data_IF_042557842377
#
_entry.id   IF_042557842377
#
_cell.length_a   1.000
_cell.length_b   1.000
_cell.length_c   1.000
_cell.angle_alpha   90.00
_cell.angle_beta   90.00
_cell.angle_gamma   90.00
#
_symmetry.space_group_name_H-M   'P 1'
#
loop_
_entity.id
_entity.type
_entity.pdbx_description
1 polymer ?
#
# COMPACT_ATOMS: atom_id res chain seq x y z
N UNK A 1 -1.48 -4.58 22.79
CA UNK A 1 -2.19 -5.60 22.09
C UNK A 1 -2.38 -5.90 21.18
N UNK A 2 -2.54 -4.80 20.31
CA UNK A 2 -2.02 -5.26 18.68
C UNK A 2 -1.60 -6.38 17.99
N UNK A 3 -0.34 -6.28 18.37
CA UNK A 3 0.43 -7.81 17.51
C UNK A 3 -0.12 -8.90 18.05
N UNK A 4 -1.21 -9.61 18.94
CA UNK A 4 -1.83 -10.92 18.89
C UNK A 4 -3.10 -10.95 17.88
N UNK A 5 -3.26 -9.70 17.07
CA UNK A 5 -4.55 -9.49 16.24
C UNK A 5 -4.13 -9.88 14.99
N UNK A 6 -2.92 -9.29 15.07
CA UNK A 6 -2.42 -9.71 13.37
C UNK A 6 -2.06 -11.13 13.26
N UNK A 7 -1.43 -11.56 14.46
CA UNK A 7 -1.40 -13.21 14.40
C UNK A 7 -2.17 -14.18 14.60
N UNK A 8 -3.50 -13.43 14.72
CA UNK A 8 -4.94 -14.27 14.56
C UNK A 8 -4.86 -14.29 13.24
N UNK A 9 -5.06 -13.13 12.65
CA UNK A 9 -5.17 -12.98 10.86
C UNK A 9 -4.49 -13.65 10.27
N UNK A 10 -2.79 -14.11 10.02
CA UNK A 10 -1.80 -14.78 9.88
C UNK A 10 -2.34 -15.80 10.00
N UNK A 11 -3.00 -16.58 11.02
CA UNK A 11 -3.14 -17.81 11.39
C UNK A 11 -4.85 -18.72 10.82
N UNK A 12 -5.58 -17.70 10.39
CA UNK A 12 -6.68 -17.75 10.28
C UNK A 12 -6.83 -17.85 7.81
N UNK A 13 -5.75 -17.34 7.84
CA UNK A 13 -5.79 -17.49 6.47
C UNK A 13 -4.95 -18.68 5.68
N UNK A 14 -4.57 -19.65 6.41
CA UNK A 14 -3.65 -20.52 5.82
C UNK A 14 -3.64 -21.90 6.37
N UNK A 15 -4.52 -21.96 7.53
CA UNK A 15 -5.04 -23.17 7.94
C UNK A 15 -5.57 -24.32 6.74
N UNK A 16 -4.90 -24.84 5.97
CA UNK A 16 -5.29 -25.99 5.31
C UNK A 16 -5.06 -27.28 6.30
N UNK A 17 -5.55 -28.18 5.61
CA UNK A 17 -5.24 -29.97 6.67
C UNK A 17 -4.20 -30.44 7.04
N UNK A 18 -3.52 -31.34 8.05
CA UNK A 18 -2.51 -31.61 8.37
C UNK A 18 -2.81 -33.77 7.94
N UNK A 19 -2.23 -33.86 7.24
CA UNK A 19 -1.62 -35.65 7.58
C UNK A 19 -0.56 -35.75 7.94
N UNK A 20 -0.18 -36.22 8.88
CA UNK A 20 0.86 -36.43 9.65
C UNK A 20 1.83 -37.77 8.91
N UNK A 21 3.08 -37.77 9.07
CA UNK A 21 4.25 -38.48 9.57
C UNK A 21 5.54 -38.61 9.79
N UNK A 22 6.05 -39.51 10.97
CA UNK A 22 6.96 -39.48 11.60
C UNK A 22 8.40 -39.33 10.78
N UNK A 23 9.49 -38.91 11.84
CA UNK A 23 10.61 -38.76 11.44
C UNK A 23 11.46 -39.79 10.89
N UNK A 24 12.69 -39.77 10.24
CA UNK A 24 14.20 -40.80 10.33
C UNK A 24 15.60 -39.37 10.35
N UNK A 25 15.76 -39.99 11.70
CA UNK A 25 17.39 -39.68 11.99
C UNK A 25 18.62 -39.90 11.23
N UNK A 26 19.43 -38.81 10.89
CA UNK A 26 20.81 -38.70 10.16
C UNK A 26 21.66 -37.20 10.66
N UNK A 27 22.90 -38.17 11.31
CA UNK A 27 23.74 -37.20 12.06
C UNK A 27 23.85 -35.74 11.37
N UNK A 28 24.94 -34.94 12.45
CA UNK A 28 25.30 -34.07 12.13
C UNK A 28 26.97 -34.54 11.38
N UNK A 29 27.44 -34.29 10.57
CA UNK A 29 28.65 -34.34 9.91
C UNK A 29 29.71 -33.29 9.07
N UNK A 30 30.42 -33.26 9.87
CA UNK A 30 31.05 -31.48 9.65
C UNK A 30 31.55 -31.41 8.30
N UNK A 31 31.85 -30.46 7.97
CA UNK A 31 32.00 -29.79 6.38
C UNK A 31 33.11 -28.46 6.54
N UNK A 32 34.51 -28.11 5.94
CA UNK A 32 35.32 -27.44 6.59
C UNK A 32 34.93 -26.07 6.22
N UNK A 33 35.73 -25.18 6.97
CA UNK A 33 35.98 -23.57 7.30
C UNK A 33 36.45 -23.47 6.22
N UNK A 34 36.98 -22.84 5.44
CA UNK A 34 37.58 -22.20 4.22
C UNK A 34 37.22 -21.97 2.85
N UNK A 35 35.93 -20.98 2.72
CA UNK A 35 36.00 -20.53 1.73
C UNK A 35 35.25 -18.76 1.99
N UNK A 36 36.26 -17.66 3.04
CA UNK A 36 35.37 -16.69 2.94
C UNK A 36 35.76 -15.31 1.48
N UNK A 37 34.36 -15.73 0.45
CA UNK A 37 34.71 -14.73 -0.22
C UNK A 37 33.99 -13.52 0.17
N UNK A 38 34.74 -12.61 -0.40
CA UNK A 38 34.40 -11.23 0.06
C UNK A 38 33.42 -11.22 -0.30
N UNK A 39 32.69 -9.81 0.50
CA UNK A 39 31.13 -9.73 0.06
C UNK A 39 31.51 -8.44 -0.79
N UNK A 40 31.52 -8.19 -2.04
CA UNK A 40 31.90 -6.90 -2.85
C UNK A 40 30.15 -5.93 -2.95
N UNK A 41 30.54 -5.18 -2.05
CA UNK A 41 29.51 -4.58 -1.08
C UNK A 41 29.99 -3.25 -1.29
N UNK A 42 30.97 -2.62 -2.02
CA UNK A 42 31.70 -1.40 -2.19
C UNK A 42 31.04 -0.26 -2.26
N UNK A 43 30.03 -0.46 -3.30
CA UNK A 43 28.98 0.53 -4.08
C UNK A 43 27.92 0.80 -2.89
N UNK A 44 27.74 0.24 -1.70
CA UNK A 44 26.83 0.86 -0.66
C UNK A 44 27.05 1.50 0.49
N UNK A 45 26.23 2.32 0.60
CA UNK A 45 27.04 3.22 1.73
C UNK A 45 26.99 3.00 3.15
N UNK A 46 28.04 2.78 4.02
CA UNK A 46 28.35 2.10 5.72
C UNK A 46 27.59 2.70 6.12
N UNK A 47 27.69 3.86 6.61
CA UNK A 47 26.69 4.56 7.00
C UNK A 47 25.08 3.52 7.92
N UNK A 48 25.62 3.02 8.98
CA UNK A 48 24.75 2.36 9.94
C UNK A 48 23.83 3.33 10.38
N UNK A 49 22.40 3.75 9.78
CA UNK A 49 21.47 4.81 10.30
C UNK A 49 20.10 4.21 9.85
N UNK A 50 19.10 3.35 10.71
CA UNK A 50 17.73 3.33 10.40
C UNK A 50 17.20 2.37 11.51
N UNK A 51 16.35 2.35 11.89
CA UNK A 51 15.00 2.19 12.58
C UNK A 51 15.03 0.41 12.89
N UNK A 52 15.89 -0.29 12.54
CA UNK A 52 15.90 -2.22 12.23
C UNK A 52 15.57 -2.75 13.92
N UNK A 53 14.41 -3.27 13.79
CA UNK A 53 14.04 -3.67 15.31
C UNK A 53 14.72 -5.19 15.32
N UNK A 54 14.97 -5.87 15.95
CA UNK A 54 15.66 -7.24 16.30
C UNK A 54 14.80 -7.87 17.30
N UNK A 55 13.60 -8.73 17.44
CA UNK A 55 12.67 -9.48 18.63
C UNK A 55 13.28 -10.58 18.43
N UNK A 56 14.33 -10.75 19.43
CA UNK A 56 15.15 -11.42 19.97
C UNK A 56 14.51 -12.17 21.03
N UNK A 57 13.45 -13.11 20.95
CA UNK A 57 13.11 -13.89 22.70
C UNK A 57 14.43 -15.17 22.99
N UNK A 58 14.90 -14.38 23.24
CA UNK A 58 16.21 -15.19 24.32
C UNK A 58 16.19 -15.21 25.77
N UNK A 59 15.03 -16.63 25.92
CA UNK A 59 15.19 -16.50 27.99
C UNK A 59 16.95 -17.47 28.31
N UNK A 60 17.15 -16.54 29.54
CA UNK A 60 18.51 -17.12 29.75
C UNK A 60 18.20 -17.23 31.36
N UNK A 61 18.21 -17.84 32.26
CA UNK A 61 18.05 -17.00 33.78
C UNK A 61 18.95 -16.74 34.34
N UNK A 62 19.45 -15.96 35.34
CA UNK A 62 20.57 -15.96 36.55
C UNK A 62 20.35 -14.60 37.63
N UNK A 63 19.43 -15.46 38.85
CA UNK A 63 19.80 -15.22 39.75
C UNK A 63 20.01 -13.76 40.28
N UNK A 64 18.95 -13.51 41.18
CA UNK A 64 19.67 -12.07 42.49
C UNK A 64 20.04 -12.79 43.66
N UNK A 65 20.65 -12.46 44.71
CA UNK A 65 20.30 -11.34 46.04
C UNK A 65 20.81 -10.54 46.74
N UNK A 66 20.48 -9.86 47.13
CA UNK A 66 20.37 -8.83 48.03
C UNK A 66 19.86 -7.68 48.76
N UNK A 67 19.70 -8.08 50.16
CA UNK A 67 19.03 -7.80 51.22
C UNK A 67 18.96 -6.07 51.33
N UNK A 68 18.38 -5.12 51.85
CA UNK A 68 17.49 -5.98 53.57
C UNK A 68 16.56 -4.42 54.02
N UNK A 69 15.28 -4.75 54.44
CA UNK A 69 14.93 -4.31 55.30
C UNK A 69 13.81 -3.02 55.38
N UNK A 70 12.67 -2.38 55.51
CA UNK A 70 11.78 -1.35 55.71
C UNK A 70 11.92 -1.41 57.54
N UNK A 71 11.18 -0.38 57.70
CA UNK A 71 9.05 0.13 58.04
C UNK A 71 9.41 1.42 58.03
N UNK A 72 7.96 1.85 58.55
CA UNK A 72 7.28 2.53 58.96
C UNK A 72 7.45 4.04 58.56
N UNK A 73 6.19 5.56 59.05
CA UNK A 73 5.14 5.27 58.95
C UNK A 73 4.07 6.60 59.25
N UNK A 74 3.29 7.11 59.17
CA UNK A 74 2.20 8.10 59.33
C UNK A 74 2.41 9.41 59.60
N UNK A 75 1.40 10.51 59.66
CA UNK A 75 1.50 12.09 59.87
C UNK A 75 2.04 12.95 58.82
N UNK A 76 1.22 13.73 58.57
CA UNK A 76 0.02 14.25 58.60
C UNK A 76 -0.42 15.75 57.98
N UNK A 77 -1.91 16.12 57.80
CA UNK A 77 -2.26 17.55 57.82
C UNK A 77 -3.22 17.60 56.93
N UNK A 78 -4.66 17.68 56.98
CA UNK A 78 -5.59 18.58 56.89
C UNK A 78 -5.80 19.51 55.51
N UNK A 79 -7.26 19.68 55.01
CA UNK A 79 -7.17 20.45 54.25
C UNK A 79 -8.63 20.80 53.47
N UNK A 80 -9.73 19.90 54.07
CA UNK A 80 -11.21 20.68 53.14
C UNK A 80 -11.70 21.78 53.38
N UNK A 81 -12.32 22.03 52.49
CA UNK A 81 -13.69 22.59 51.96
C UNK A 81 -13.49 23.24 50.57
N UNK A 82 -14.92 23.03 49.98
CA UNK A 82 -16.68 23.14 50.01
C UNK A 82 -16.72 24.84 49.92
N UNK A 83 -18.03 25.37 49.40
CA UNK A 83 -19.00 24.36 48.71
C UNK A 83 -18.71 25.70 46.71
N UNK A 84 -19.91 25.33 45.97
CA UNK A 84 -21.31 25.07 45.82
C UNK A 84 -21.16 24.66 44.23
N UNK A 85 -22.56 24.24 44.08
CA UNK A 85 -23.17 24.79 42.41
C UNK A 85 -23.71 26.80 42.47
N UNK A 86 -24.62 26.86 41.46
CA UNK A 86 -25.86 26.36 40.24
C UNK A 86 -25.90 27.12 39.70
N UNK A 87 -26.57 26.36 38.48
CA UNK A 87 -27.89 27.66 37.59
C UNK A 87 -27.19 28.27 36.32
N UNK A 88 -28.33 28.37 35.60
CA UNK A 88 -28.51 28.69 34.11
C UNK A 88 -29.46 30.06 33.64
N UNK A 89 -29.70 30.13 32.82
CA UNK A 89 -29.99 30.97 31.59
C UNK A 89 -29.89 31.75 30.21
N UNK A 90 -30.33 31.48 29.29
CA UNK A 90 -29.78 32.06 27.91
C UNK A 90 -29.33 33.74 27.87
N UNK A 91 -28.95 33.97 26.52
CA UNK A 91 -29.42 35.02 25.50
C UNK A 91 -28.41 34.80 24.58
N UNK A 92 -29.04 35.50 23.89
CA UNK A 92 -28.22 35.53 22.02
C UNK A 92 -29.03 37.04 21.62
N UNK A 93 -28.68 38.10 20.93
CA UNK A 93 -28.28 37.69 19.42
C UNK A 93 -26.87 38.91 18.84
N UNK A 94 -26.23 38.19 17.78
CA UNK A 94 -26.18 39.44 16.53
C UNK A 94 -24.49 40.00 16.58
N UNK A 95 -23.76 39.87 15.24
CA UNK A 95 -23.31 40.67 14.36
C UNK A 95 -21.65 40.72 14.16
N UNK A 96 -21.13 40.43 13.36
CA UNK A 96 -19.87 41.21 12.22
C UNK A 96 -18.72 40.84 13.08
N UNK A 97 -18.20 40.15 11.73
CA UNK A 97 -16.65 39.88 11.17
C UNK A 97 -15.35 40.42 11.90
N UNK A 98 -14.48 39.24 11.38
CA UNK A 98 -12.91 38.71 11.69
C UNK A 98 -12.34 39.31 10.06
N UNK A 99 -11.72 40.59 10.01
CA UNK A 99 -10.94 40.60 8.55
C UNK A 99 -9.72 40.03 8.43
N UNK A 100 -9.91 39.72 6.56
CA UNK A 100 -8.21 40.20 6.15
C UNK A 100 -6.57 39.45 6.51
N UNK A 101 -6.80 38.25 6.51
CA UNK A 101 -5.49 36.99 6.10
C UNK A 101 -5.57 35.83 5.54
N UNK A 102 -6.07 35.73 4.18
CA UNK A 102 -5.93 34.72 3.76
C UNK A 102 -5.33 34.29 2.13
N UNK A 103 -5.47 35.51 1.20
CA UNK A 103 -5.54 35.43 0.27
C UNK A 103 -4.08 35.63 -0.42
N UNK A 104 -3.13 35.47 0.28
CA UNK A 104 -1.61 35.92 -0.23
C UNK A 104 -1.02 34.13 0.04
N UNK A 105 -1.41 33.49 1.33
CA UNK A 105 -1.70 32.01 1.65
C UNK A 105 -1.90 31.10 0.65
N UNK A 106 -3.40 31.12 -0.09
CA UNK A 106 -3.85 30.46 -0.90
C UNK A 106 -3.90 30.91 -1.78
N UNK A 107 -2.93 31.59 -2.95
CA UNK A 107 -2.49 32.15 -3.90
C UNK A 107 -1.02 31.47 -4.00
N UNK A 108 -0.28 31.43 -3.00
CA UNK A 108 1.05 30.81 -3.00
C UNK A 108 0.58 29.13 -2.56
N UNK A 109 -0.02 28.64 -2.31
CA UNK A 109 -0.50 27.06 -2.41
C UNK A 109 -0.72 26.72 -3.53
N UNK A 110 -1.40 27.80 -4.29
CA UNK A 110 -2.36 27.47 -5.74
C UNK A 110 -0.80 27.33 -6.65
N UNK A 111 -0.11 28.10 -6.36
CA UNK A 111 1.32 28.87 -7.29
C UNK A 111 2.30 27.42 -6.86
N UNK A 112 2.56 26.75 -5.59
CA UNK A 112 3.09 25.64 -5.58
C UNK A 112 3.03 24.91 -6.38
N UNK A 113 1.33 24.30 -6.09
CA UNK A 113 0.86 22.97 -6.78
C UNK A 113 1.54 23.12 -8.65
N UNK A 114 1.37 24.13 -9.27
CA UNK A 114 2.47 24.35 -10.63
C UNK A 114 3.09 23.68 -11.13
N UNK A 115 4.70 23.66 -9.62
CA UNK A 115 6.24 23.95 -9.65
C UNK A 115 6.54 21.91 -8.99
N UNK A 116 6.18 21.45 -9.45
CA UNK A 116 5.79 19.58 -9.36
C UNK A 116 7.93 19.26 -9.28
N UNK A 117 8.40 19.76 -7.66
CA UNK A 117 9.29 18.96 -7.11
C UNK A 117 8.63 17.27 -6.83
N UNK A 118 9.63 16.26 -7.43
CA UNK A 118 9.01 15.02 -7.06
C UNK A 118 8.99 15.13 -5.60
N UNK A 119 8.42 14.80 -4.77
CA UNK A 119 7.92 14.20 -3.68
C UNK A 119 9.04 13.38 -3.30
N UNK A 120 9.94 13.66 -2.62
CA UNK A 120 11.13 12.51 -1.98
C UNK A 120 10.60 11.67 -1.01
N UNK A 121 10.13 10.08 -1.93
CA UNK A 121 9.71 9.10 -0.97
C UNK A 121 11.26 8.48 -0.22
N UNK A 122 10.80 7.76 0.70
CA UNK A 122 11.79 7.51 1.70
C UNK A 122 11.35 5.84 2.06
N UNK A 123 12.35 4.70 1.96
CA UNK A 123 12.27 3.72 2.10
C UNK A 123 13.11 3.39 2.63
N UNK A 124 12.47 2.53 4.17
CA UNK A 124 12.96 2.44 5.58
C UNK A 124 12.62 1.10 5.51
N UNK A 125 13.49 -0.11 6.00
CA UNK A 125 13.72 -1.28 6.16
C UNK A 125 12.93 -1.59 7.88
N UNK A 126 12.18 -1.83 8.33
CA UNK A 126 11.49 -1.42 10.18
C UNK A 126 11.51 -2.99 10.71
N UNK A 127 11.24 -3.92 10.03
CA UNK A 127 11.16 -5.23 10.32
C UNK A 127 11.87 -6.09 9.34
N UNK A 128 13.11 -6.97 9.93
CA UNK A 128 13.77 -8.25 8.92
C UNK A 128 13.07 -9.67 9.47
N UNK A 129 12.54 -10.32 9.90
CA UNK A 129 11.92 -11.44 10.38
C UNK A 129 12.13 -12.88 9.62
N UNK A 130 12.54 -13.79 10.11
CA UNK A 130 12.60 -14.73 9.24
C UNK A 130 11.65 -16.22 9.52
N UNK A 131 10.76 -16.19 8.64
CA UNK A 131 9.78 -16.65 8.42
C UNK A 131 10.13 -18.80 7.90
N UNK A 132 9.58 -19.67 8.71
CA UNK A 132 9.81 -20.86 8.63
C UNK A 132 8.68 -20.98 7.53
N UNK A 133 8.82 -21.81 6.14
CA UNK A 133 8.30 -22.40 5.17
C UNK A 133 8.19 -24.00 5.21
N UNK A 134 7.81 -24.91 4.63
CA UNK A 134 7.34 -26.19 4.61
C UNK A 134 8.71 -26.88 4.54
N UNK A 135 9.76 -26.92 4.58
CA UNK A 135 10.66 -27.44 3.80
C UNK A 135 12.34 -26.51 3.75
N UNK A 136 12.11 -25.20 4.48
CA UNK A 136 12.78 -24.14 4.54
C UNK A 136 12.93 -23.09 5.01
N UNK A 137 13.46 -21.78 5.35
CA UNK A 137 13.65 -20.51 5.71
C UNK A 137 13.64 -19.21 4.71
N UNK A 138 13.40 -18.21 4.75
CA UNK A 138 13.48 -17.05 4.45
C UNK A 138 13.33 -15.92 4.85
N UNK A 139 13.77 -14.76 4.76
CA UNK A 139 13.83 -13.31 5.65
C UNK A 139 12.68 -12.71 4.87
N UNK A 140 12.09 -12.22 5.78
CA UNK A 140 10.54 -11.00 5.08
C UNK A 140 10.99 -9.86 5.44
N UNK A 141 11.22 -8.63 4.64
CA UNK A 141 11.70 -7.77 4.85
C UNK A 141 10.11 -6.86 4.79
N UNK A 142 10.06 -5.92 5.84
CA UNK A 142 8.76 -4.96 5.95
C UNK A 142 9.05 -3.97 5.85
N UNK A 143 8.86 -2.76 5.10
CA UNK A 143 9.50 -1.57 4.39
C UNK A 143 8.37 -0.73 4.63
N UNK A 144 8.40 0.51 5.36
CA UNK A 144 7.54 1.47 4.91
C UNK A 144 7.87 2.26 3.74
N UNK A 145 7.13 3.11 3.20
CA UNK A 145 6.74 4.10 2.44
C UNK A 145 6.38 5.42 2.72
N UNK A 146 7.47 6.48 2.68
CA UNK A 146 7.28 7.41 3.55
C UNK A 146 7.24 9.03 3.16
N UNK A 147 6.42 9.77 2.85
CA UNK A 147 6.40 10.94 1.56
C UNK A 147 7.72 12.05 2.82
N UNK A 148 8.65 12.53 2.14
CA UNK A 148 9.38 13.55 3.22
C UNK A 148 8.92 14.58 2.97
N UNK A 149 9.04 15.40 3.89
CA UNK A 149 8.82 17.07 3.84
C UNK A 149 7.40 17.34 4.56
N UNK A 150 6.41 16.11 4.75
CA UNK A 150 4.90 16.20 5.37
C UNK A 150 5.03 15.27 6.33
N UNK A 151 4.60 15.31 7.11
CA UNK A 151 3.80 14.70 8.70
C UNK A 151 3.38 13.51 8.32
N UNK A 152 4.00 12.59 7.75
CA UNK A 152 3.43 11.05 7.28
C UNK A 152 2.65 10.71 8.08
N UNK A 153 1.11 10.59 8.54
CA UNK A 153 0.25 9.92 9.91
C UNK A 153 0.13 8.85 9.62
N UNK A 154 0.72 8.70 7.97
CA UNK A 154 -0.19 6.84 7.54
C UNK A 154 1.05 6.51 6.80
N UNK A 155 1.99 5.89 7.12
CA UNK A 155 3.03 4.73 6.60
C UNK A 155 2.59 3.68 5.61
N UNK A 156 2.92 3.82 4.37
CA UNK A 156 2.31 2.68 3.53
C UNK A 156 3.24 1.48 3.69
N UNK A 157 2.64 0.68 3.50
CA UNK A 157 3.91 -0.81 4.05
C UNK A 157 3.97 -1.79 2.76
N UNK A 158 5.35 -2.54 2.72
CA UNK A 158 5.30 -3.26 1.72
C UNK A 158 6.26 -4.61 2.21
N UNK A 159 5.84 -5.77 1.90
CA UNK A 159 6.50 -7.32 2.92
C UNK A 159 6.97 -8.21 1.80
N UNK A 160 7.86 -8.13 1.67
CA UNK A 160 8.93 -9.01 0.44
C UNK A 160 10.05 -9.66 0.85
N UNK A 161 10.00 -10.56 0.34
CA UNK A 161 11.31 -11.79 0.51
C UNK A 161 12.49 -11.28 -0.75
N UNK A 162 14.37 -11.74 -0.69
CA UNK A 162 14.80 -11.09 -1.49
C UNK A 162 14.64 -11.41 -2.88
N UNK A 163 13.99 -12.52 -2.97
CA UNK A 163 13.87 -13.54 -4.33
C UNK A 163 13.21 -12.16 -5.55
N UNK A 164 12.05 -12.04 -4.58
CA UNK A 164 11.43 -10.74 -5.03
C UNK A 164 11.38 -9.08 -5.98
N UNK A 165 12.83 -8.87 -4.70
CA UNK A 165 13.54 -8.12 -5.32
C UNK A 165 14.51 -8.31 -6.28
N UNK A 166 14.88 -9.66 -6.21
CA UNK A 166 15.64 -10.49 -7.30
C UNK A 166 15.29 -10.54 -8.64
N UNK A 167 13.77 -10.74 -8.64
CA UNK A 167 13.06 -11.49 -9.68
C UNK A 167 12.45 -9.47 -9.94
N UNK A 168 12.71 -8.42 -9.25
CA UNK A 168 12.24 -7.14 -10.11
C UNK A 168 13.28 -6.49 -10.81
N UNK A 169 14.50 -6.58 -10.24
CA UNK A 169 15.65 -6.40 -10.76
C UNK A 169 16.04 -6.95 -12.00
N UNK A 170 15.70 -8.60 -12.09
CA UNK A 170 15.80 -9.14 -13.38
C UNK A 170 14.36 -8.85 -14.41
N UNK A 171 13.76 -8.48 -13.70
CA UNK A 171 12.86 -7.53 -15.07
C UNK A 171 13.21 -6.33 -15.23
N UNK A 172 13.34 -5.66 -14.71
CA UNK A 172 13.81 -4.10 -15.21
C UNK A 172 15.23 -3.82 -16.06
N UNK A 173 15.78 -5.25 -15.45
CA UNK A 173 17.65 -5.25 -16.52
C UNK A 173 17.19 -5.68 -17.82
N UNK A 174 15.77 -6.14 -17.63
CA UNK A 174 15.04 -6.83 -19.07
C UNK A 174 14.59 -5.83 -20.14
N UNK A 175 14.01 -4.87 -19.57
CA UNK A 175 13.32 -3.94 -20.15
C UNK A 175 13.90 -1.99 -20.43
N UNK A 176 14.49 -1.79 -19.70
CA UNK A 176 15.53 -0.72 -19.02
C UNK A 176 17.08 -1.04 -18.92
N UNK A 177 17.44 -1.57 -19.58
CA UNK A 177 19.08 -2.13 -19.22
C UNK A 177 20.05 -0.90 -19.44
N UNK A 178 20.11 0.17 -20.33
CA UNK A 178 20.44 1.10 -19.98
C UNK A 178 20.54 1.85 -18.49
N UNK A 179 19.38 1.87 -18.39
CA UNK A 179 18.92 2.71 -16.96
C UNK A 179 19.07 2.06 -15.58
N UNK A 180 19.44 1.15 -15.87
CA UNK A 180 19.96 -0.40 -14.62
C UNK A 180 21.16 -0.53 -14.90
N UNK A 181 22.07 -0.20 -15.96
CA UNK A 181 23.62 -0.68 -15.65
C UNK A 181 24.20 -0.03 -14.53
N UNK A 182 23.93 1.06 -13.70
CA UNK A 182 24.51 1.98 -12.57
C UNK A 182 23.32 1.44 -11.27
N UNK A 183 22.62 0.58 -11.40
CA UNK A 183 21.83 0.21 -10.56
C UNK A 183 22.31 -1.08 -10.04
N UNK A 184 23.23 -0.89 -8.86
CA UNK A 184 23.57 -1.85 -7.77
C UNK A 184 22.38 -2.69 -7.04
N UNK A 185 23.07 -3.41 -6.97
CA UNK A 185 21.71 -4.59 -6.49
C UNK A 185 22.85 -5.75 -5.63
N UNK A 186 22.47 -6.04 -4.06
CA UNK A 186 22.71 -7.04 -2.80
C UNK A 186 22.82 -8.50 -3.85
N UNK A 187 24.28 -8.86 -4.09
CA UNK A 187 24.20 -10.04 -4.46
C UNK A 187 23.88 -11.70 -3.47
N UNK A 188 23.49 -12.42 -4.33
CA UNK A 188 23.21 -13.95 -3.45
C UNK A 188 24.06 -14.43 -2.56
N UNK A 189 24.50 -14.36 -1.53
CA UNK A 189 25.28 -15.13 -0.62
C UNK A 189 24.59 -16.53 -0.54
N UNK A 190 25.96 -17.50 -0.84
CA UNK A 190 25.31 -19.33 -0.87
C UNK A 190 25.18 -19.69 0.74
N UNK A 191 26.03 -18.75 1.66
CA UNK A 191 26.05 -19.34 3.07
C UNK A 191 25.52 -18.13 4.15
N UNK A 192 25.61 -18.12 5.08
CA UNK A 192 25.38 -17.44 6.15
C UNK A 192 24.11 -16.39 5.96
N UNK A 193 23.06 -16.77 5.20
CA UNK A 193 21.95 -15.85 4.42
C UNK A 193 20.87 -15.86 6.02
N UNK A 194 21.16 -16.24 7.16
CA UNK A 194 20.20 -15.46 8.61
C UNK A 194 21.18 -14.70 9.87
N UNK A 195 21.99 -15.07 9.20
CA UNK A 195 23.06 -14.22 10.24
C UNK A 195 22.69 -12.44 10.25
N UNK A 196 22.44 -12.07 11.41
CA UNK A 196 21.68 -10.60 11.75
C UNK A 196 22.32 -9.56 10.89
N UNK A 197 23.88 -9.62 10.86
CA UNK A 197 24.87 -9.15 10.01
C UNK A 197 24.57 -8.84 8.26
N UNK A 198 24.47 -9.96 7.77
CA UNK A 198 24.08 -9.91 6.08
C UNK A 198 22.01 -9.42 6.49
N UNK A 199 21.17 -9.68 7.21
CA UNK A 199 20.30 -9.12 7.14
C UNK A 199 20.47 -7.49 7.03
N UNK A 200 20.81 -7.17 8.35
CA UNK A 200 21.16 -5.69 8.04
C UNK A 200 21.80 -5.05 6.85
N UNK A 201 22.49 -5.39 6.52
CA UNK A 201 23.85 -5.48 4.84
C UNK A 201 22.41 -5.30 4.02
N UNK A 202 21.87 -6.44 3.67
CA UNK A 202 20.65 -6.35 3.08
C UNK A 202 19.42 -5.61 3.10
N UNK A 203 19.00 -4.92 4.18
CA UNK A 203 17.97 -4.21 4.97
C UNK A 203 18.58 -2.78 3.60
N UNK A 204 19.63 -2.35 4.15
CA UNK A 204 20.47 -1.29 3.80
C UNK A 204 20.37 -0.74 1.99
N UNK A 205 20.89 -2.44 1.90
CA UNK A 205 21.09 -2.26 -0.03
C UNK A 205 19.35 -2.41 -0.44
N UNK A 206 18.14 -2.41 0.06
CA UNK A 206 16.76 -2.64 -0.19
C UNK A 206 16.31 -1.04 -0.37
N UNK A 207 16.97 -0.58 0.59
CA UNK A 207 16.53 1.20 0.93
C UNK A 207 17.57 1.53 -0.06
N UNK A 208 18.25 2.02 -0.22
CA UNK A 208 19.05 2.40 -1.13
C UNK A 208 19.13 1.98 -2.80
N UNK A 209 18.85 0.80 -2.96
CA UNK A 209 17.97 0.48 -4.50
C UNK A 209 16.70 0.60 -4.69
N UNK A 210 15.69 0.60 -3.64
CA UNK A 210 14.39 1.34 -4.35
C UNK A 210 14.18 3.12 -4.16
N UNK A 211 15.69 3.64 -3.73
CA UNK A 211 16.19 5.21 -3.31
C UNK A 211 16.12 5.60 -4.76
N UNK A 212 17.34 4.44 -5.49
CA UNK A 212 17.74 4.84 -6.44
C UNK A 212 16.67 4.78 -7.65
N UNK A 213 16.18 3.81 -7.31
CA UNK A 213 15.23 2.79 -8.79
C UNK A 213 14.03 4.45 -8.75
N UNK A 214 13.94 5.14 -8.18
CA UNK A 214 12.77 6.40 -7.65
C UNK A 214 13.23 7.38 -7.88
N UNK A 215 14.48 7.61 -7.95
CA UNK A 215 15.30 8.40 -8.38
C UNK A 215 15.48 9.13 -9.52
N UNK A 216 15.27 7.56 -10.67
CA UNK A 216 15.59 7.24 -11.91
C UNK A 216 13.84 7.53 -12.88
N UNK A 217 13.71 8.46 -13.42
CA UNK A 217 12.22 9.02 -13.95
C UNK A 217 11.67 7.71 -14.82
N UNK A 218 12.25 7.68 -15.70
CA UNK A 218 11.82 6.08 -16.54
C UNK A 218 11.43 4.71 -15.63
N UNK A 219 12.68 4.58 -14.75
CA UNK A 219 12.00 3.60 -14.10
C UNK A 219 10.55 3.59 -13.04
N UNK A 220 10.94 4.88 -12.03
CA UNK A 220 10.20 5.13 -11.45
C UNK A 220 8.57 5.23 -12.05
N UNK A 221 8.34 5.86 -13.12
CA UNK A 221 7.25 5.43 -14.32
C UNK A 221 6.61 4.03 -14.81
N UNK A 222 7.36 3.16 -14.41
CA UNK A 222 7.25 1.47 -14.91
C UNK A 222 6.06 1.16 -14.47
N UNK A 223 5.31 -0.01 -14.78
CA UNK A 223 4.45 -0.53 -14.24
C UNK A 223 5.44 -1.74 -13.37
N UNK A 224 6.42 -2.35 -14.06
CA UNK A 224 7.06 -2.80 -13.20
C UNK A 224 7.36 -2.59 -11.82
N UNK A 225 8.13 -1.27 -11.60
CA UNK A 225 8.20 -0.99 -10.50
C UNK A 225 7.47 -0.40 -9.27
N UNK A 226 5.81 -0.20 -10.31
CA UNK A 226 4.64 0.17 -9.33
C UNK A 226 4.32 -0.67 -8.73
N UNK A 227 3.89 -1.81 -9.84
CA UNK A 227 3.03 -3.13 -9.49
C UNK A 227 4.17 -3.66 -8.10
N UNK A 228 5.44 -3.89 -7.86
CA UNK A 228 5.98 -4.41 -7.06
C UNK A 228 5.45 -3.75 -5.46
N UNK A 229 5.11 -2.75 -5.24
CA UNK A 229 4.66 -2.15 -4.41
C UNK A 229 3.11 -3.00 -4.14
N UNK A 230 2.12 -2.21 -5.28
CA UNK A 230 0.92 -2.49 -4.66
C UNK A 230 0.05 -3.65 -5.15
N UNK A 231 1.23 -3.90 -6.18
CA UNK A 231 -0.07 -5.09 -6.91
C UNK A 231 -0.30 -6.53 -6.19
N UNK A 232 0.49 -6.84 -5.29
CA UNK A 232 -0.16 -7.80 -4.43
C UNK A 232 -1.58 -7.57 -3.35
N UNK A 233 -1.35 -6.51 -2.71
CA UNK A 233 -2.66 -6.07 -2.09
C UNK A 233 -3.86 -5.31 -2.64
N UNK A 234 -3.75 -5.32 -4.12
CA UNK A 234 -5.04 -5.79 -4.99
C UNK A 234 -5.35 -6.63 -5.51
N UNK A 235 -4.42 -7.66 -5.19
CA UNK A 235 -5.02 -9.18 -5.81
C UNK A 235 -5.86 -9.67 -4.64
N UNK A 236 -4.86 -9.66 -2.70
CA UNK A 236 -5.58 -10.03 -1.98
C UNK A 236 -6.75 -9.52 -1.76
N UNK A 237 -6.97 -7.90 -1.57
CA UNK A 237 -8.58 -7.51 -1.69
C UNK A 237 -9.38 -8.05 -2.55
N UNK A 238 -8.82 -7.98 -3.77
CA UNK A 238 -9.65 -9.01 -4.88
C UNK A 238 -10.74 -10.54 -5.06
N UNK A 239 -9.09 -11.25 -4.22
CA UNK A 239 -9.34 -12.11 -3.34
C UNK A 239 -10.57 -12.24 -2.33
N UNK A 240 -9.80 -11.55 -1.52
CA UNK A 240 -10.68 -11.69 0.16
C UNK A 240 -12.60 -11.07 -0.47
N UNK A 241 -12.67 -9.98 -1.27
CA UNK A 241 -13.58 -10.00 -1.91
C UNK A 241 -14.47 -10.95 -2.87
N UNK A 242 -13.93 -11.92 -3.71
CA UNK A 242 -14.38 -13.09 -4.23
C UNK A 242 -14.87 -14.14 -3.32
N UNK A 243 -14.43 -13.79 -2.07
CA UNK A 243 -14.93 -14.59 -0.92
C UNK A 243 -16.05 -14.52 0.38
N UNK A 244 -16.35 -12.67 -0.04
CA UNK A 244 -16.90 -11.93 0.52
C UNK A 244 -16.70 -10.97 2.21
N UNK A 245 -14.62 -11.73 1.98
CA UNK A 245 -14.11 -11.08 3.51
C UNK A 245 -14.19 -9.75 3.65
N UNK A 246 -15.14 -8.66 2.80
CA UNK A 246 -14.64 -7.46 2.30
C UNK A 246 -13.89 -6.95 3.86
N UNK A 247 -14.41 -6.45 5.19
CA UNK A 247 -13.58 -6.59 6.21
C UNK A 247 -12.61 -6.28 6.12
N UNK A 248 -11.83 -7.85 5.91
CA UNK A 248 -10.68 -8.23 5.50
C UNK A 248 -9.21 -7.67 4.68
N UNK A 249 -11.03 -7.39 3.15
CA UNK A 249 -9.94 -7.47 1.97
C UNK A 249 -9.73 -5.19 2.31
N UNK A 250 -10.58 -5.01 3.22
CA UNK A 250 -10.29 -3.32 3.35
C UNK A 250 -8.77 -3.06 3.43
N UNK A 251 -8.12 -3.39 4.17
CA UNK A 251 -7.17 -3.69 5.15
C UNK A 251 -5.67 -3.56 3.69
N UNK A 252 -5.88 -4.61 3.12
CA UNK A 252 -5.08 -4.67 1.61
C UNK A 252 -5.02 -3.48 0.78
N UNK A 253 -6.90 -3.27 0.40
CA UNK A 253 -6.93 -2.65 -0.54
C UNK A 253 -6.78 -0.82 0.05
N UNK A 254 -6.66 -0.45 0.95
CA UNK A 254 -6.47 1.01 1.97
C UNK A 254 -4.94 1.22 2.11
N UNK A 255 -3.82 0.07 1.83
CA UNK A 255 -2.58 0.03 1.61
C UNK A 255 -1.58 0.50 0.49
N UNK A 256 -2.61 -0.51 -0.77
CA UNK A 256 -2.87 -0.36 -2.13
C UNK A 256 -2.72 0.92 -2.26
N UNK A 257 -4.37 1.82 -2.08
CA UNK A 257 -4.16 2.91 -2.27
C UNK A 257 -3.28 4.39 -1.80
N UNK A 258 -2.85 3.83 -0.45
CA UNK A 258 -1.86 4.75 0.38
C UNK A 258 -0.46 4.47 -0.56
N UNK A 259 -0.17 3.72 -1.35
CA UNK A 259 1.14 3.26 -2.13
C UNK A 259 0.37 3.74 -3.72
N UNK A 260 -0.03 3.45 -4.21
CA UNK A 260 -0.51 4.16 -5.19
C UNK A 260 -0.37 6.11 -5.55
N UNK A 261 -1.29 6.21 -4.21
CA UNK A 261 -0.71 7.59 -4.20
C UNK A 261 0.18 8.21 -3.62
N UNK A 262 1.38 7.49 -2.81
CA UNK A 262 2.82 8.10 -2.73
C UNK A 262 3.63 8.03 -3.95
N UNK A 263 3.49 6.93 -4.64
CA UNK A 263 4.10 6.38 -6.34
C UNK A 263 3.65 7.33 -6.99
N UNK A 264 2.31 8.27 -6.94
CA UNK A 264 1.95 9.22 -7.80
C UNK A 264 1.10 8.80 -8.72
N UNK A 265 0.77 7.68 -8.64
CA UNK A 265 -0.08 7.02 -9.65
C UNK A 265 -1.53 8.24 -9.86
N UNK A 266 -2.00 8.34 -9.22
CA UNK A 266 -3.25 9.27 -9.98
C UNK A 266 -2.99 10.24 -10.95
N UNK A 267 -1.90 10.97 -10.38
CA UNK A 267 -1.37 12.15 -11.62
C UNK A 267 -0.55 11.73 -12.45
N UNK A 268 -0.06 10.61 -12.59
CA UNK A 268 0.71 9.76 -13.67
C UNK A 268 -0.45 9.00 -14.84
N UNK A 269 -1.51 8.71 -14.54
CA UNK A 269 -2.23 8.30 -15.44
C UNK A 269 -3.57 9.13 -16.04
N UNK A 270 -3.35 10.45 -15.50
CA UNK A 270 -3.76 11.51 -15.88
C UNK A 270 -3.24 11.99 -17.02
N UNK A 271 -2.27 12.09 -17.06
CA UNK A 271 -1.10 12.87 -18.04
C UNK A 271 -0.28 12.49 -19.00
N UNK A 272 0.02 10.45 -18.84
CA UNK A 272 0.07 9.48 -19.63
C UNK A 272 -0.40 8.44 -20.03
N UNK A 273 -1.22 8.02 -20.93
CA UNK A 273 -2.17 6.51 -20.72
C UNK A 273 -1.93 5.31 -20.58
N UNK A 274 -0.96 4.96 -19.93
CA UNK A 274 -0.44 3.69 -19.19
C UNK A 274 -1.84 3.23 -18.76
N UNK A 275 -2.74 2.47 -20.27
CA UNK A 275 -3.69 2.16 -19.61
C UNK A 275 -4.05 1.05 -18.33
N UNK A 276 -3.21 0.24 -17.85
CA UNK A 276 -3.18 -0.77 -16.89
C UNK A 276 -3.27 -0.03 -15.43
N UNK A 277 -1.96 1.22 -15.17
CA UNK A 277 -1.68 2.43 -14.34
C UNK A 277 -3.44 2.93 -13.77
N UNK A 278 -4.24 3.17 -14.81
CA UNK A 278 -5.23 3.62 -14.92
C UNK A 278 -6.52 2.60 -14.14
N UNK A 279 -6.37 1.74 -15.01
CA UNK A 279 -6.85 0.30 -14.45
C UNK A 279 -6.79 0.23 -13.02
N UNK A 280 -5.84 0.02 -12.42
CA UNK A 280 -5.08 -0.41 -11.00
C UNK A 280 -5.58 0.48 -10.30
N UNK A 281 -5.89 1.86 -10.29
CA UNK A 281 -6.10 2.56 -9.69
C UNK A 281 -7.69 2.68 -9.27
N UNK A 282 -8.29 2.70 -10.78
CA UNK A 282 -9.65 2.97 -10.70
C UNK A 282 -10.24 1.56 -9.84
N UNK A 283 -9.46 0.34 -9.99
CA UNK A 283 -10.07 -0.75 -9.79
C UNK A 283 -9.93 -0.67 -7.78
N UNK A 284 -8.79 0.11 -7.63
CA UNK A 284 -8.64 0.30 -6.02
C UNK A 284 -9.90 1.15 -5.10
N UNK A 285 -9.90 2.02 -5.96
CA UNK A 285 -11.43 2.72 -5.93
C UNK A 285 -12.74 2.29 -5.58
N UNK A 286 -13.05 1.79 -6.73
CA UNK A 286 -14.17 0.56 -6.99
C UNK A 286 -14.29 -0.73 -5.58
N UNK A 287 -12.89 -0.88 -5.45
CA UNK A 287 -13.11 -2.01 -4.95
C UNK A 287 -13.49 -1.75 -3.05
N UNK A 288 -12.77 -0.58 -3.03
CA UNK A 288 -12.91 -0.07 -1.54
C UNK A 288 -14.41 0.81 -1.33
N UNK A 289 -14.79 0.74 -2.24
CA UNK A 289 -16.52 1.79 -2.78
C UNK A 289 -17.59 0.63 -2.43
N UNK A 290 -16.94 -0.80 -2.69
CA UNK A 290 -17.87 -1.99 -3.07
C UNK A 290 -17.73 -2.78 -1.54
N UNK A 291 -16.54 -2.76 -1.19
CA UNK A 291 -16.51 -2.88 0.38
C UNK A 291 -16.67 -2.04 1.73
N UNK A 292 -16.40 -0.68 1.07
CA UNK A 292 -17.52 -0.12 2.37
C UNK A 292 -18.93 -0.29 2.03
N UNK A 293 -20.03 -0.02 1.35
CA UNK A 293 -21.15 -0.22 0.70
C UNK A 293 -21.38 -1.74 1.48
N UNK A 294 -20.62 -2.55 1.14
CA UNK A 294 -20.99 -3.89 1.95
C UNK A 294 -21.23 -4.40 3.39
N UNK A 295 -20.24 -2.83 3.92
CA UNK A 295 -19.96 -3.21 5.63
C UNK A 295 -21.05 -2.30 5.52
N UNK A 296 -21.88 -1.62 5.18
CA UNK A 296 -22.74 -0.44 5.27
C UNK A 296 -22.47 0.92 5.84
N UNK A 297 -20.83 1.45 5.37
CA UNK A 297 -20.16 2.02 5.95
C UNK A 297 -19.97 2.99 4.83
N UNK A 298 -21.37 3.59 4.80
CA UNK A 298 -21.72 4.32 3.30
C UNK A 298 -21.42 5.86 3.47
N UNK A 299 -20.69 6.27 4.14
CA UNK A 299 -20.12 7.57 3.98
C UNK A 299 -18.86 7.58 3.34
N UNK A 300 -18.03 6.56 4.10
CA UNK A 300 -16.98 6.50 3.38
C UNK A 300 -17.01 5.67 1.93
N UNK A 301 -17.85 5.11 1.63
CA UNK A 301 -18.63 4.33 0.33
C UNK A 301 -18.08 5.20 -0.63
N UNK A 302 -19.68 6.19 -0.50
CA UNK A 302 -20.08 8.06 -1.13
C UNK A 302 -18.24 8.41 -1.17
N UNK A 303 -17.24 8.74 -0.83
CA UNK A 303 -15.95 9.47 -0.67
C UNK A 303 -15.25 8.61 -1.60
N UNK A 304 -14.82 7.39 -1.77
CA UNK A 304 -14.44 7.09 -2.83
C UNK A 304 -14.86 6.73 -3.87
N UNK A 305 -16.01 6.71 -3.60
CA UNK A 305 -17.00 6.87 -5.12
C UNK A 305 -17.00 8.61 -5.90
N UNK A 306 -17.23 9.31 -5.44
CA UNK A 306 -16.58 11.02 -5.57
C UNK A 306 -15.47 11.38 -5.78
N UNK A 307 -14.62 10.17 -5.56
CA UNK A 307 -12.98 10.25 -5.98
C UNK A 307 -13.31 9.57 -7.35
N UNK A 308 -13.75 8.49 -7.72
CA UNK A 308 -13.48 7.65 -8.52
C UNK A 308 -14.17 8.42 -9.91
N UNK A 309 -15.49 9.17 -9.44
CA UNK A 309 -15.99 10.05 -10.65
C UNK A 309 -15.38 11.48 -11.30
N UNK A 310 -14.76 11.87 -9.94
CA UNK A 310 -13.79 12.85 -10.58
C UNK A 310 -12.39 12.52 -11.76
N UNK A 311 -12.36 11.43 -11.55
CA UNK A 311 -11.30 10.53 -12.38
C UNK A 311 -11.73 9.77 -13.94
N UNK A 312 -13.34 9.93 -13.64
CA UNK A 312 -13.63 9.25 -14.79
C UNK A 312 -14.92 10.46 -15.04
N UNK A 313 -15.21 11.77 -14.76
CA UNK A 313 -15.99 12.75 -15.12
C UNK A 313 -15.71 12.97 -16.80
N UNK A 314 -16.38 12.58 -17.81
CA UNK A 314 -16.06 13.22 -19.00
C UNK A 314 -16.23 14.93 -19.22
N UNK A 315 -15.57 15.29 -20.45
CA UNK A 315 -15.44 16.76 -20.71
C UNK A 315 -16.82 16.79 -21.60
N UNK A 316 -17.46 17.99 -21.93
CA UNK A 316 -18.58 17.89 -22.63
C UNK A 316 -18.51 17.43 -24.10
N UNK A 317 -17.45 17.59 -24.50
CA UNK A 317 -16.60 17.45 -25.79
C UNK A 317 -16.71 15.60 -25.92
N UNK A 318 -16.28 15.21 -24.93
CA UNK A 318 -15.94 13.60 -24.84
C UNK A 318 -17.60 13.00 -24.77
N UNK A 319 -18.53 13.89 -23.84
CA UNK A 319 -19.81 13.17 -23.90
C UNK A 319 -20.31 13.10 -24.92
N UNK A 320 -19.86 14.56 -25.68
CA UNK A 320 -21.00 14.58 -26.83
C UNK A 320 -20.61 13.94 -27.76
N UNK A 321 -19.69 12.90 -28.21
CA UNK A 321 -18.85 11.79 -29.07
C UNK A 321 -18.51 11.07 -28.41
N UNK A 322 -19.62 10.40 -27.52
CA UNK A 322 -20.21 9.39 -26.44
C UNK A 322 -18.37 8.53 -26.15
N UNK A 323 -17.58 9.08 -26.02
CA UNK A 323 -16.20 8.91 -25.54
C UNK A 323 -15.85 8.89 -23.77
N UNK A 324 -16.42 8.37 -23.60
CA UNK A 324 -16.72 7.98 -21.61
C UNK A 324 -16.22 6.50 -21.31
N UNK A 325 -15.62 6.56 -20.23
CA UNK A 325 -15.14 5.04 -19.34
C UNK A 325 -16.51 4.50 -19.21
N UNK A 326 -16.31 2.72 -19.49
CA UNK A 326 -17.67 2.07 -19.42
C UNK A 326 -18.00 1.59 -17.99
N UNK A 327 -16.96 2.23 -16.94
CA UNK A 327 -17.11 2.25 -15.74
C UNK A 327 -18.24 3.22 -14.91
N UNK A 328 -18.47 4.48 -15.75
CA UNK A 328 -18.94 5.79 -15.43
C UNK A 328 -20.38 5.80 -15.07
N UNK A 329 -21.51 4.91 -16.33
CA UNK A 329 -22.58 4.10 -15.78
C UNK A 329 -23.14 3.91 -14.52
N UNK A 330 -22.15 2.48 -14.16
CA UNK A 330 -22.60 2.09 -13.24
C UNK A 330 -21.73 2.35 -11.54
N UNK A 331 -21.09 3.47 -11.72
CA UNK A 331 -20.43 4.77 -11.07
C UNK A 331 -21.27 5.19 -10.33
N UNK A 332 -22.00 6.23 -11.47
CA UNK A 332 -23.01 7.21 -11.45
C UNK A 332 -24.05 6.45 -10.71
N UNK A 333 -24.70 5.65 -10.88
CA UNK A 333 -26.16 5.12 -10.52
C UNK A 333 -25.33 4.13 -8.97
N UNK A 334 -24.12 4.03 -9.01
CA UNK A 334 -24.00 3.75 -7.43
C UNK A 334 -23.91 4.87 -6.12
N UNK A 335 -23.01 6.16 -7.04
CA UNK A 335 -23.08 7.00 -6.46
C UNK A 335 -24.59 7.82 -6.25
N UNK A 336 -25.29 8.21 -6.72
CA UNK A 336 -26.66 8.31 -6.99
C UNK A 336 -27.42 7.68 -5.82
N UNK A 337 -27.41 5.86 -5.74
CA UNK A 337 -27.51 5.01 -4.51
C UNK A 337 -27.31 5.17 -3.05
N UNK A 338 -26.01 5.88 -3.28
CA UNK A 338 -25.35 5.59 -1.84
C UNK A 338 -25.68 7.38 -1.45
N UNK A 339 -25.49 8.26 -1.90
CA UNK A 339 -26.52 9.76 -2.01
C UNK A 339 -27.28 9.89 -1.05
N UNK A 340 -28.16 8.79 -2.06
CA UNK A 340 -29.84 8.97 -1.50
C UNK A 340 -29.85 8.49 0.01
N UNK A 341 -29.60 6.92 0.16
CA UNK A 341 -29.12 6.69 1.23
C UNK A 341 -28.43 7.41 2.08
N UNK A 342 -27.40 8.40 2.08
CA UNK A 342 -26.85 9.14 3.30
C UNK A 342 -27.50 11.00 2.99
N UNK A 343 -28.47 10.74 2.59
CA UNK A 343 -29.14 12.62 2.71
C UNK A 343 -28.19 13.38 1.98
N UNK A 344 -27.08 13.24 0.73
CA UNK A 344 -26.51 13.71 0.41
C UNK A 344 -27.42 14.58 -0.77
N UNK A 345 -26.54 15.49 -2.06
CA UNK A 345 -26.83 16.14 -2.98
C UNK A 345 -26.36 15.10 -4.00
N UNK A 346 -27.53 15.10 -5.21
CA UNK A 346 -26.96 13.84 -6.21
C UNK A 346 -27.52 14.69 -7.56
N UNK A 347 -27.77 15.91 -7.86
CA UNK A 347 -28.39 16.32 -8.55
C UNK A 347 -27.10 16.26 -9.66
N UNK A 348 -26.22 16.83 -9.70
CA UNK A 348 -25.17 17.04 -10.61
C UNK A 348 -24.87 15.47 -11.32
N UNK A 349 -25.01 14.17 -10.72
CA UNK A 349 -24.67 12.95 -11.10
C UNK A 349 -25.77 12.56 -11.99
N UNK A 350 -27.07 12.79 -11.34
CA UNK A 350 -28.28 12.53 -11.74
C UNK A 350 -28.56 13.13 -13.08
N UNK A 351 -28.25 14.47 -13.52
CA UNK A 351 -28.27 15.22 -14.47
C UNK A 351 -27.39 14.58 -15.48
N UNK A 352 -25.97 14.20 -15.04
CA UNK A 352 -25.01 13.24 -15.86
C UNK A 352 -25.35 12.20 -16.65
N UNK A 353 -25.87 11.49 -15.74
CA UNK A 353 -26.64 10.25 -15.77
C UNK A 353 -27.56 10.36 -16.82
N UNK A 354 -28.94 11.28 -17.46
CA UNK A 354 -29.76 11.63 -18.02
C UNK A 354 -29.05 11.36 -19.49
N UNK A 355 -28.22 12.98 -19.57
CA UNK A 355 -27.32 13.37 -20.55
C UNK A 355 -26.37 11.95 -21.08
N UNK A 356 -26.31 11.02 -20.25
CA UNK A 356 -25.37 9.80 -20.86
C UNK A 356 -26.74 9.02 -21.57
N UNK A 357 -27.95 8.99 -21.25
CA UNK A 357 -28.88 8.24 -21.35
C UNK A 357 -30.00 9.21 -22.38
N UNK A 358 -30.04 10.25 -22.22
CA UNK A 358 -30.70 10.85 -23.69
C UNK A 358 -29.66 10.75 -24.95
N UNK A 359 -28.32 10.66 -24.57
CA UNK A 359 -27.15 10.35 -26.15
C UNK A 359 -27.62 8.95 -26.12
N UNK A 360 -28.53 8.02 -25.78
CA UNK A 360 -28.38 6.76 -26.22
C UNK A 360 -27.88 5.65 -25.77
N UNK A 361 -27.17 5.85 -24.58
CA UNK A 361 -26.40 4.87 -24.03
C UNK A 361 -27.24 3.95 -23.20
N UNK A 362 -27.32 2.41 -23.20
CA UNK A 362 -27.65 1.67 -22.60
C UNK A 362 -27.41 1.87 -20.94
N UNK A 363 -28.10 2.40 -20.38
CA UNK A 363 -28.04 2.74 -18.64
C UNK A 363 -28.68 1.49 -18.01
N UNK A 364 -29.70 0.81 -18.46
CA UNK A 364 -30.37 -0.10 -17.76
C UNK A 364 -29.65 -1.46 -17.76
N UNK A 365 -29.10 -2.07 -18.63
CA UNK A 365 -28.48 -3.39 -18.58
C UNK A 365 -26.78 -3.58 -18.05
N UNK A 366 -26.34 -2.11 -17.66
CA UNK A 366 -24.89 -2.40 -17.09
C UNK A 366 -24.27 -3.55 -15.89
N UNK A 367 -23.07 -3.92 -16.03
CA UNK A 367 -23.09 -4.97 -14.86
C UNK A 367 -23.03 -3.81 -13.78
N UNK A 368 -22.81 -4.29 -12.86
CA UNK A 368 -22.41 -4.11 -11.23
C UNK A 368 -21.38 -3.87 -11.11
N UNK A 369 -20.72 -2.68 -10.57
CA UNK A 369 -19.22 -2.36 -9.86
C UNK A 369 -19.08 -3.61 -9.52
N UNK A 370 -19.16 -4.46 -8.47
CA UNK A 370 -19.17 -5.82 -8.09
C UNK A 370 -18.87 -6.83 -8.99
N UNK A 371 -19.43 -7.00 -10.12
CA UNK A 371 -19.05 -8.23 -11.35
C UNK A 371 -17.87 -7.96 -12.14
N UNK A 372 -17.78 -6.40 -12.32
CA UNK A 372 -16.88 -5.69 -12.80
C UNK A 372 -15.49 -6.30 -12.25
N UNK A 373 -15.30 -5.81 -10.60
CA UNK A 373 -14.43 -6.27 -10.03
C UNK A 373 -14.05 -7.77 -9.70
N UNK A 374 -14.97 -8.50 -10.09
CA UNK A 374 -14.53 -10.08 -9.87
C UNK A 374 -14.31 -10.19 -11.23
N UNK A 375 -14.92 -9.47 -12.39
CA UNK A 375 -13.92 -9.97 -14.04
C UNK A 375 -13.10 -9.76 -14.21
N UNK A 376 -12.52 -8.35 -13.60
CA UNK A 376 -11.35 -7.51 -14.12
C UNK A 376 -9.78 -8.45 -13.32
N UNK A 377 -9.09 -8.42 -14.94
CA UNK A 377 -7.59 -9.08 -14.57
C UNK A 377 -6.27 -8.36 -14.22
N UNK A 378 -6.17 -8.19 -13.08
CA UNK A 378 -4.87 -7.12 -12.29
C UNK A 378 -3.67 -7.71 -13.14
N UNK A 379 -3.63 -8.87 -13.79
CA UNK A 379 -2.15 -9.42 -14.48
C UNK A 379 -2.41 -10.02 -15.69
N UNK A 380 -1.98 -8.66 -16.42
CA UNK A 380 -1.73 -8.76 -17.63
C UNK A 380 -0.05 -9.49 -17.37
N UNK A 381 -0.59 -11.01 -18.57
CA UNK A 381 0.64 -12.15 -19.06
C UNK A 381 1.25 -11.47 -19.98
N UNK A 382 2.09 -9.67 -20.05
CA UNK A 382 2.52 -9.74 -20.74
C UNK A 382 3.62 -10.11 -21.81
N UNK A 383 3.31 -10.55 -23.04
CA UNK A 383 3.16 -11.71 -24.09
C UNK A 383 5.07 -12.13 -24.44
N UNK A 384 5.28 -13.20 -24.25
CA UNK A 384 6.27 -13.89 -24.37
C UNK A 384 6.11 -13.96 -26.22
N UNK A 385 6.21 -12.91 -27.44
CA UNK A 385 6.01 -13.06 -28.65
C UNK A 385 7.09 -13.43 -28.92
N UNK A 386 7.78 -14.46 -28.78
CA UNK A 386 8.40 -15.17 -29.76
C UNK A 386 7.84 -15.64 -30.86
N UNK A 387 7.65 -14.38 -31.91
CA UNK A 387 7.38 -14.90 -33.16
C UNK A 387 7.70 -15.98 -33.98
N UNK A 388 6.90 -17.13 -33.69
CA UNK A 388 8.17 -18.60 -34.67
C UNK A 388 7.51 -18.17 -36.17
N UNK A 389 8.15 -17.66 -36.83
CA UNK A 389 8.25 -17.39 -38.09
C UNK A 389 8.64 -18.91 -38.59
N UNK A 390 7.33 -19.24 -39.59
CA UNK A 390 6.98 -20.77 -40.37
C UNK A 390 7.44 -20.42 -41.81
N UNK A 391 8.64 -20.31 -41.86
CA UNK A 391 9.24 -20.45 -43.29
C UNK A 391 8.59 -21.70 -43.75
N UNK A 392 7.25 -21.14 -45.05
CA UNK A 392 6.97 -22.08 -45.68
C UNK A 392 7.97 -21.85 -46.71
N UNK A 393 8.32 -23.49 -47.06
CA UNK A 393 9.57 -23.46 -47.99
C UNK A 393 8.59 -24.18 -49.61
N UNK A 394 8.01 -23.21 -49.99
CA UNK A 394 7.44 -23.24 -51.58
C UNK A 394 7.66 -21.78 -52.50
N UNK A 395 8.82 -22.28 -53.09
CA UNK A 395 9.25 -21.87 -54.82
C UNK A 395 10.11 -22.56 -55.32
#
# INVERSE_FOLDING_TARGET
MASKLLDRLRRTLFKGEVVSREPIDVPEDSFPESSELEDDTECLSERLGGTLCFDGESAMESEDPGEASGPDSDSDFLGESVEDGFSSTDTSPVDLSPGGSSLLTCQLQRSLRSRTVPEKLVFEVTDASVVPESSSKYVLYTIHVIQSGMFDKTPAVITRRYTDFERLHSRLRRRHGDHMERVCFPRKRLRKNFVAETIAKRSRAFEQYLTHMHSLAELRRSATFLEFFYLGDLQAGQMLMRVGRYQEGLGPLLNGLRLQEKLGCEQQGMQQPHHQQRTHWLFTLLALVTCFQELEQLGEAQEYCDRALRDLAPSQEALQQHLFHPLLIPLLQTNVRLSWKISKDKRRWEVLLQEIQDSGADVGNQPSLKEYLMKENLVESEGNTKTKVKRDDTT
#
